data_IF_643854677587
#
_entry.id   IF_643854677587
#
_cell.length_a   1.000
_cell.length_b   1.000
_cell.length_c   1.000
_cell.angle_alpha   90.00
_cell.angle_beta   90.00
_cell.angle_gamma   90.00
#
_symmetry.space_group_name_H-M   'P 1'
#
loop_
_entity.id
_entity.type
_entity.pdbx_description
1 polymer ?
#
# COMPACT_ATOMS: atom_id res chain seq x y z
N UNK A 1 2.15 7.62 -10.55
CA UNK A 1 1.41 7.41 -11.82
C UNK A 1 0.92 6.21 -11.42
N UNK A 2 -0.47 6.31 -12.10
CA UNK A 2 -1.61 5.27 -11.77
C UNK A 2 -2.06 4.58 -13.11
N UNK A 3 -2.45 3.30 -13.08
CA UNK A 3 -3.56 3.10 -14.68
C UNK A 3 -4.39 2.28 -14.55
N UNK A 4 -5.08 1.91 -15.53
CA UNK A 4 -6.36 0.97 -15.11
C UNK A 4 -6.53 0.03 -16.57
N UNK A 5 -7.26 -1.22 -16.43
CA UNK A 5 -7.34 -2.11 -17.83
C UNK A 5 -8.06 -1.39 -18.53
N UNK A 6 -7.72 -1.62 -19.88
CA UNK A 6 -9.45 -1.27 -21.14
C UNK A 6 -10.31 -2.32 -20.97
N UNK A 7 -11.25 -1.85 -21.04
CA UNK A 7 -12.41 -2.84 -21.02
C UNK A 7 -12.65 -4.06 -21.94
N UNK A 8 -11.87 -3.66 -22.91
CA UNK A 8 -12.27 -4.95 -23.79
C UNK A 8 -11.32 -6.07 -24.12
N UNK A 9 -10.06 -6.18 -23.08
CA UNK A 9 -9.16 -6.97 -22.99
C UNK A 9 -9.69 -8.56 -22.21
N UNK A 10 -10.73 -8.80 -22.86
CA UNK A 10 -11.25 -10.36 -22.11
C UNK A 10 -10.03 -11.35 -22.12
N UNK A 11 -8.92 -11.94 -21.04
CA UNK A 11 -7.84 -12.62 -21.26
C UNK A 11 -6.63 -11.89 -21.38
N UNK A 12 -6.17 -11.49 -20.11
CA UNK A 12 -4.72 -11.53 -19.82
C UNK A 12 -4.20 -11.62 -18.14
N UNK A 13 -3.16 -12.71 -18.16
CA UNK A 13 -2.14 -12.46 -17.22
C UNK A 13 -2.85 -11.62 -15.74
N UNK A 14 -3.55 -12.30 -14.74
CA UNK A 14 -3.65 -11.26 -13.42
C UNK A 14 -3.80 -10.55 -13.40
N UNK A 15 -4.64 -9.63 -13.85
CA UNK A 15 -4.86 -8.21 -14.33
C UNK A 15 -6.89 -8.56 -14.04
N UNK A 16 -7.30 -7.43 -12.91
CA UNK A 16 -8.56 -7.01 -12.96
C UNK A 16 -9.26 -5.78 -13.69
N UNK A 17 -10.29 -5.49 -14.48
CA UNK A 17 -10.92 -4.89 -14.95
C UNK A 17 -11.43 -3.31 -14.06
N UNK A 18 -11.43 -3.86 -13.16
CA UNK A 18 -12.08 -2.44 -11.87
C UNK A 18 -11.21 -1.90 -11.23
N UNK A 19 -9.54 -2.29 -11.38
CA UNK A 19 -8.55 -2.47 -10.61
C UNK A 19 -7.49 -1.48 -11.36
N UNK A 20 -7.12 -0.19 -10.38
CA UNK A 20 -6.28 0.86 -10.65
C UNK A 20 -5.02 0.67 -10.07
N UNK A 21 -4.26 0.60 -10.70
CA UNK A 21 -2.44 -0.26 -10.53
C UNK A 21 -1.55 0.85 -10.48
N UNK A 22 -0.79 0.71 -9.09
CA UNK A 22 0.38 1.90 -9.54
C UNK A 22 1.78 1.42 -10.49
N UNK A 23 2.06 2.30 -10.95
CA UNK A 23 3.10 2.14 -12.13
C UNK A 23 4.65 2.40 -11.66
N UNK A 24 5.17 1.58 -11.02
CA UNK A 24 7.07 1.23 -10.10
C UNK A 24 8.01 2.00 -11.60
N UNK A 25 7.61 1.70 -12.78
CA UNK A 25 8.19 1.72 -13.88
C UNK A 25 8.08 2.05 -15.08
N UNK A 26 8.05 2.94 -15.53
CA UNK A 26 7.97 3.12 -17.75
C UNK A 26 9.46 2.53 -18.21
N UNK A 27 9.16 1.38 -18.91
CA UNK A 27 10.37 1.17 -19.32
C UNK A 27 10.06 1.45 -21.16
N UNK A 28 11.42 1.34 -21.43
CA UNK A 28 11.53 1.81 -23.13
C UNK A 28 12.78 0.66 -23.54
N UNK A 29 11.86 -0.42 -24.19
CA UNK A 29 13.01 -1.60 -24.92
C UNK A 29 13.84 -0.71 -25.29
N UNK A 30 14.89 -1.77 -26.18
CA UNK A 30 16.25 -1.92 -27.10
C UNK A 30 15.25 -1.17 -28.73
N UNK A 31 13.98 -2.03 -28.82
CA UNK A 31 12.87 -2.05 -29.75
C UNK A 31 12.13 -0.83 -29.85
N UNK A 32 12.52 -0.05 -29.09
CA UNK A 32 11.07 0.91 -28.74
C UNK A 32 9.87 0.93 -28.04
N UNK A 33 9.83 -0.47 -27.87
CA UNK A 33 8.43 -1.01 -26.79
C UNK A 33 8.15 -0.37 -25.29
N UNK A 34 7.21 0.18 -25.13
CA UNK A 34 7.14 0.66 -23.82
C UNK A 34 6.23 -0.30 -23.33
N UNK A 35 6.70 -0.50 -21.49
CA UNK A 35 6.15 -1.12 -20.72
C UNK A 35 5.80 -0.46 -19.45
N UNK A 36 4.89 -0.69 -18.80
CA UNK A 36 4.63 -0.35 -17.17
C UNK A 36 5.05 -1.45 -16.49
N UNK A 37 5.90 -1.49 -15.47
CA UNK A 37 6.09 -1.99 -14.43
C UNK A 37 4.98 -1.66 -13.41
N UNK A 38 4.43 -2.93 -13.15
CA UNK A 38 3.41 -3.06 -11.66
C UNK A 38 3.32 -3.90 -11.11
N UNK A 39 2.70 -3.76 -9.76
CA UNK A 39 2.09 -5.16 -9.29
C UNK A 39 0.72 -5.45 -9.42
N UNK A 40 0.66 -6.95 -9.88
CA UNK A 40 -0.56 -7.68 -10.66
C UNK A 40 -1.54 -8.54 -9.53
N UNK A 41 -2.66 -8.62 -9.65
CA UNK A 41 -3.67 -9.90 -8.56
C UNK A 41 -3.09 -10.68 -7.58
N UNK A 42 -2.23 -11.31 -8.29
CA UNK A 42 -0.99 -12.00 -7.39
C UNK A 42 0.23 -11.92 -7.09
N UNK A 43 -0.10 -10.69 -6.38
CA UNK A 43 1.26 -9.64 -6.28
C UNK A 43 2.87 -9.93 -6.48
N UNK A 44 2.47 -10.17 -7.96
CA UNK A 44 3.79 -9.98 -8.70
C UNK A 44 3.65 -8.93 -9.33
N UNK A 45 5.17 -8.40 -9.14
CA UNK A 45 5.80 -6.97 -10.26
C UNK A 45 6.57 -7.43 -11.15
N UNK A 46 5.73 -6.80 -12.41
CA UNK A 46 6.03 -8.08 -13.70
C UNK A 46 6.01 -6.54 -14.54
N UNK A 47 6.62 -6.51 -16.00
CA UNK A 47 6.27 -5.16 -16.59
C UNK A 47 5.24 -5.98 -17.46
N UNK A 48 4.38 -5.15 -18.31
CA UNK A 48 2.92 -5.01 -19.16
C UNK A 48 3.20 -4.03 -20.21
N UNK A 49 2.14 -4.23 -21.25
CA UNK A 49 2.80 -3.62 -22.52
C UNK A 49 1.72 -1.99 -22.43
N UNK A 50 2.25 -1.30 -22.08
CA UNK A 50 1.38 -0.08 -22.11
C UNK A 50 -0.12 0.37 -22.76
N UNK A 51 0.18 -0.48 -23.74
CA UNK A 51 -1.38 -0.89 -24.86
C UNK A 51 -2.32 -0.82 -24.21
N UNK A 52 -2.32 -1.82 -22.67
CA UNK A 52 -3.35 -2.53 -22.18
C UNK A 52 -4.26 -1.45 -21.34
N UNK A 53 -3.28 -0.42 -21.11
CA UNK A 53 -4.05 0.48 -19.67
C UNK A 53 -4.36 1.86 -20.36
N UNK A 54 -5.22 2.04 -20.05
CA UNK A 54 -5.86 4.09 -19.55
C UNK A 54 -5.32 4.42 -18.28
N UNK A 55 -4.69 5.65 -18.97
CA UNK A 55 -3.98 6.26 -17.90
C UNK A 55 -4.87 6.73 -16.74
N UNK A 56 -4.96 6.66 -15.40
CA UNK A 56 -6.02 7.04 -14.12
C UNK A 56 -5.14 8.52 -13.69
N UNK A 57 -3.60 8.56 -13.43
CA UNK A 57 -2.83 9.09 -12.61
C UNK A 57 -1.78 9.64 -13.80
N UNK A 58 -1.77 10.43 -14.48
CA UNK A 58 -0.19 10.85 -14.67
C UNK A 58 0.75 11.82 -13.53
N UNK A 59 0.52 11.86 -12.12
CA UNK A 59 1.67 12.09 -11.55
C UNK A 59 2.64 11.49 -11.10
N UNK A 60 4.07 11.68 -11.54
CA UNK A 60 5.07 11.91 -11.34
C UNK A 60 6.07 12.15 -10.28
N UNK A 61 5.87 11.45 -9.31
CA UNK A 61 6.68 11.85 -7.81
C UNK A 61 7.99 12.56 -8.09
N UNK A 62 8.42 13.70 -7.10
CA UNK A 62 9.53 14.45 -7.02
C UNK A 62 10.81 13.71 -7.46
N UNK A 63 10.34 12.24 -6.76
CA UNK A 63 12.23 11.51 -7.05
C UNK A 63 12.28 10.89 -8.36
N UNK A 64 11.30 10.51 -8.97
CA UNK A 64 11.33 10.07 -10.34
C UNK A 64 12.58 10.73 -11.50
N UNK A 65 13.28 9.91 -11.93
CA UNK A 65 14.76 10.19 -13.02
C UNK A 65 14.36 9.21 -14.17
N UNK A 66 14.99 10.29 -15.33
CA UNK A 66 14.88 9.41 -16.58
C UNK A 66 16.06 9.00 -16.43
N UNK A 67 16.65 7.09 -15.93
CA UNK A 67 17.43 6.58 -15.93
C UNK A 67 17.71 5.74 -17.83
N UNK A 68 18.97 6.39 -18.35
CA UNK A 68 19.35 5.67 -19.50
C UNK A 68 20.26 4.72 -18.89
N UNK A 69 19.91 3.47 -19.46
CA UNK A 69 20.07 1.57 -19.09
C UNK A 69 21.69 1.39 -20.21
N UNK A 70 22.35 0.99 -20.05
CA UNK A 70 23.26 0.63 -21.30
C UNK A 70 22.30 -0.42 -22.04
N UNK A 71 22.78 -0.10 -23.72
CA UNK A 71 22.34 -0.26 -24.48
C UNK A 71 20.73 0.40 -25.09
N UNK A 72 20.88 1.20 -25.22
CA UNK A 72 20.21 2.29 -25.60
C UNK A 72 18.38 2.38 -25.31
N UNK A 73 18.18 1.32 -24.09
CA UNK A 73 17.22 1.23 -23.29
C UNK A 73 17.23 2.55 -21.84
N UNK A 74 15.36 2.86 -21.78
CA UNK A 74 15.40 3.67 -21.05
C UNK A 74 14.71 3.05 -19.68
N UNK A 75 14.39 4.16 -18.95
CA UNK A 75 13.59 3.94 -17.85
C UNK A 75 12.92 4.96 -16.99
N UNK A 76 11.73 5.29 -16.98
CA UNK A 76 11.43 6.37 -15.90
C UNK A 76 10.89 5.98 -14.63
N UNK A 77 11.48 5.94 -13.83
CA UNK A 77 11.72 5.47 -12.63
C UNK A 77 11.80 6.36 -11.43
N UNK A 78 11.46 5.65 -9.86
CA UNK A 78 12.13 6.50 -8.79
C UNK A 78 13.59 5.91 -8.55
N UNK A 79 14.56 6.99 -8.31
CA UNK A 79 15.87 6.90 -8.37
C UNK A 79 16.06 5.69 -7.81
N UNK A 80 16.05 5.44 -6.44
CA UNK A 80 15.98 4.50 -5.67
C UNK A 80 16.33 3.07 -6.74
N UNK A 81 15.19 2.60 -7.90
CA UNK A 81 15.69 1.61 -8.28
C UNK A 81 16.28 1.63 -9.55
N UNK A 82 17.28 2.73 -9.91
CA UNK A 82 18.13 3.10 -10.62
C UNK A 82 19.80 2.78 -10.81
N UNK A 83 19.56 1.58 -10.55
CA UNK A 83 20.99 0.90 -10.85
C UNK A 83 20.67 -0.83 -11.59
N UNK A 84 22.01 -1.17 -12.07
CA UNK A 84 21.52 -2.32 -13.19
C UNK A 84 20.88 -3.29 -12.48
N UNK A 85 21.24 -3.96 -11.20
CA UNK A 85 20.54 -5.22 -10.91
C UNK A 85 19.44 -5.16 -9.92
N UNK A 86 18.57 -3.47 -9.89
CA UNK A 86 17.60 -4.00 -8.78
C UNK A 86 16.56 -4.77 -8.97
N UNK A 87 15.83 -4.86 -10.33
CA UNK A 87 14.44 -6.16 -10.46
C UNK A 87 15.38 -7.11 -10.16
N UNK A 88 16.46 -7.76 -10.41
CA UNK A 88 17.01 -8.77 -10.40
C UNK A 88 17.58 -9.10 -8.70
N UNK A 89 17.54 -8.33 -8.20
CA UNK A 89 18.11 -8.30 -6.87
C UNK A 89 16.49 -8.27 -6.30
N UNK A 90 15.55 -7.94 -6.70
CA UNK A 90 14.27 -8.05 -6.29
C UNK A 90 13.71 -8.99 -5.95
N UNK A 91 14.03 -10.31 -7.35
CA UNK A 91 13.29 -11.23 -7.76
C UNK A 91 13.81 -12.61 -7.26
N UNK A 92 15.17 -12.05 -6.37
CA UNK A 92 16.17 -12.93 -5.84
C UNK A 92 15.93 -12.52 -4.22
N UNK A 93 14.47 -11.87 -3.66
CA UNK A 93 14.51 -11.83 -2.42
C UNK A 93 16.04 -11.06 -1.46
N UNK A 94 16.33 -10.13 -2.26
CA UNK A 94 17.51 -10.01 -1.56
C UNK A 94 17.33 -8.18 -0.65
N UNK A 95 17.51 -8.58 0.49
CA UNK A 95 16.70 -8.15 1.37
C UNK A 95 16.92 -6.69 1.80
N UNK A 96 17.94 -5.60 0.62
CA UNK A 96 18.00 -4.27 0.98
C UNK A 96 17.50 -3.57 -0.31
N UNK A 97 17.16 -4.72 -1.86
CA UNK A 97 15.74 -4.46 -3.23
C UNK A 97 14.64 -4.22 -2.16
N UNK A 98 14.62 -5.06 -1.04
CA UNK A 98 13.27 -5.55 -0.83
C UNK A 98 12.91 -4.35 0.11
N UNK A 99 13.74 -3.71 0.92
CA UNK A 99 13.56 -2.60 1.82
C UNK A 99 13.57 -1.34 1.09
N UNK A 100 14.24 -1.46 0.24
CA UNK A 100 14.58 0.26 -1.10
C UNK A 100 12.80 -0.26 -2.11
N UNK A 101 12.15 -1.40 -2.33
CA UNK A 101 11.09 -1.27 -2.83
C UNK A 101 9.67 -1.33 -1.77
N UNK A 102 9.51 -1.87 -1.21
CA UNK A 102 8.46 -1.09 0.06
C UNK A 102 8.58 0.34 -0.04
N UNK A 103 9.98 0.77 0.70
CA UNK A 103 9.97 2.30 0.88
C UNK A 103 9.31 3.07 0.04
N UNK A 104 9.71 2.81 -1.51
CA UNK A 104 8.93 3.77 -2.85
C UNK A 104 7.49 2.98 -2.92
N UNK A 105 7.47 1.99 -2.73
CA UNK A 105 5.99 1.54 -2.54
C UNK A 105 5.00 2.72 -1.44
N UNK A 106 5.68 2.39 -0.16
CA UNK A 106 5.09 3.88 0.43
C UNK A 106 5.16 5.12 0.05
N UNK A 107 5.84 5.39 -0.38
CA UNK A 107 6.03 6.90 -1.08
C UNK A 107 5.11 7.47 -2.43
N UNK A 108 5.14 6.14 -2.83
CA UNK A 108 3.75 6.39 -4.53
C UNK A 108 2.39 6.48 -3.69
N UNK A 109 1.89 5.53 -3.10
CA UNK A 109 0.83 5.77 -2.30
C UNK A 109 0.28 7.10 -1.57
N UNK A 110 1.20 7.14 -0.77
CA UNK A 110 1.21 8.68 0.10
C UNK A 110 0.76 9.53 -0.79
N UNK A 111 1.90 9.87 -2.20
CA UNK A 111 1.73 11.06 -2.61
C UNK A 111 -0.16 10.64 -3.96
N UNK A 112 -0.27 9.85 -4.14
CA UNK A 112 -1.06 8.92 -5.82
C UNK A 112 -2.80 9.21 -4.45
N UNK A 113 -2.95 8.21 -3.57
CA UNK A 113 -4.20 8.33 -2.92
C UNK A 113 -3.95 9.38 -2.57
N UNK A 114 -6.02 9.75 -2.84
CA UNK A 114 -6.49 10.47 -1.97
C UNK A 114 -7.09 10.16 -0.71
N UNK A 115 -7.80 11.47 -0.12
CA UNK A 115 -8.83 10.70 0.99
C UNK A 115 -10.33 9.76 0.63
N UNK A 116 -10.64 9.94 -0.95
CA UNK A 116 -11.73 9.00 -0.22
C UNK A 116 -11.36 7.49 -1.11
N UNK A 117 -10.18 7.11 -1.80
CA UNK A 117 -9.76 6.25 -2.32
C UNK A 117 -9.09 5.51 -1.20
N UNK A 118 -8.66 6.52 0.13
CA UNK A 118 -8.20 5.79 1.69
C UNK A 118 -9.27 4.86 2.10
N UNK A 119 -10.31 5.92 2.12
CA UNK A 119 -11.83 5.51 2.66
C UNK A 119 -12.16 4.02 2.06
N UNK A 120 -12.06 4.00 0.65
CA UNK A 120 -12.81 3.03 -0.15
C UNK A 120 -11.67 1.93 0.16
N UNK A 121 -10.25 1.98 0.81
CA UNK A 121 -9.42 0.54 1.13
C UNK A 121 -10.06 0.14 2.53
N UNK A 122 -10.49 0.88 3.55
CA UNK A 122 -11.24 0.10 4.52
C UNK A 122 -12.27 -0.38 4.39
N UNK A 123 -12.96 0.04 3.32
CA UNK A 123 -14.57 -0.82 2.73
C UNK A 123 -14.32 -1.98 2.48
N UNK A 124 -13.61 -1.89 1.58
CA UNK A 124 -13.28 -3.15 0.26
C UNK A 124 -12.49 -4.65 1.44
N UNK A 125 -11.67 -4.47 2.64
CA UNK A 125 -11.24 -5.55 3.48
C UNK A 125 -9.92 -6.28 3.29
N UNK A 126 -9.12 -5.24 2.10
CA UNK A 126 -7.98 -6.48 1.49
C UNK A 126 -6.97 -5.67 2.60
N UNK A 127 -6.57 -6.58 3.17
CA UNK A 127 -5.87 -6.55 4.65
C UNK A 127 -3.81 -5.88 4.54
N UNK A 128 -3.73 -6.63 3.13
CA UNK A 128 -2.29 -5.65 2.80
C UNK A 128 -2.63 -4.80 2.00
N UNK A 129 -3.25 -3.87 2.13
CA UNK A 129 -3.66 -2.51 1.32
C UNK A 129 -3.82 -1.80 2.61
N UNK A 130 -5.09 -2.44 3.85
CA UNK A 130 -4.98 -1.70 5.01
C UNK A 130 -3.76 -2.13 5.77
N UNK A 131 -2.88 -2.48 5.55
CA UNK A 131 -1.80 -2.63 6.88
C UNK A 131 -0.80 -1.69 5.97
N UNK A 132 -0.90 -1.42 4.64
CA UNK A 132 -0.03 -0.49 4.26
C UNK A 132 -0.75 1.16 4.59
N UNK A 133 -2.00 1.51 4.52
CA UNK A 133 -2.82 2.48 4.58
C UNK A 133 -2.44 2.69 5.91
N UNK A 134 -2.53 2.47 7.15
CA UNK A 134 -2.21 2.07 8.28
C UNK A 134 -0.74 2.65 8.37
N UNK A 135 0.04 2.19 7.92
CA UNK A 135 1.41 2.35 8.13
C UNK A 135 1.73 4.12 7.43
N UNK A 136 1.10 4.44 6.34
CA UNK A 136 1.59 5.72 5.68
C UNK A 136 0.67 6.56 6.93
N UNK A 137 -0.74 6.12 7.67
CA UNK A 137 -1.56 7.19 8.68
C UNK A 137 -0.99 7.06 9.91
N UNK A 138 0.22 6.10 10.71
CA UNK A 138 1.20 6.26 11.65
C UNK A 138 2.29 6.79 11.49
N UNK A 139 3.13 6.89 10.27
CA UNK A 139 4.27 8.15 9.95
C UNK A 139 3.78 9.04 9.64
N UNK A 140 3.13 9.64 9.02
CA UNK A 140 2.26 10.65 8.83
C UNK A 140 1.83 11.31 10.20
N UNK A 141 1.28 10.23 11.26
CA UNK A 141 0.48 11.11 12.68
C UNK A 141 -0.89 11.83 11.73
N UNK A 142 -1.57 11.23 10.61
CA UNK A 142 -2.66 12.12 10.01
C UNK A 142 -4.36 11.22 10.79
N UNK A 143 -4.83 12.43 11.89
CA UNK A 143 -6.11 11.99 12.33
C UNK A 143 -7.37 11.88 11.47
N UNK A 144 -7.39 12.16 9.78
CA UNK A 144 -8.45 12.35 9.40
C UNK A 144 -9.15 11.10 9.11
N UNK A 145 -8.70 9.81 9.79
CA UNK A 145 -8.81 8.16 9.33
C UNK A 145 -9.31 7.76 10.28
N UNK A 146 -9.56 8.52 12.04
CA UNK A 146 -9.35 7.47 13.09
C UNK A 146 -10.93 6.85 12.97
N UNK A 147 -11.79 7.11 12.90
CA UNK A 147 -13.18 6.64 12.48
C UNK A 147 -13.71 5.42 11.72
N UNK A 148 -12.22 5.83 10.50
CA UNK A 148 -12.65 4.21 9.63
C UNK A 148 -11.48 2.80 10.54
N UNK A 149 -10.54 3.91 11.19
CA UNK A 149 -9.73 2.93 11.68
C UNK A 149 -10.63 1.88 12.82
N UNK A 150 -11.06 3.17 13.70
CA UNK A 150 -11.82 2.30 15.00
C UNK A 150 -13.30 0.93 14.20
N UNK A 151 -13.87 2.06 13.08
CA UNK A 151 -14.57 0.92 12.48
C UNK A 151 -13.88 -0.75 11.42
N UNK A 152 -12.64 -0.52 11.06
CA UNK A 152 -12.57 -1.58 10.86
C UNK A 152 -11.86 -2.53 12.08
N UNK A 153 -11.47 -1.73 13.09
CA UNK A 153 -11.01 -2.86 14.08
C UNK A 153 -12.62 -3.58 14.83
N UNK A 154 -13.05 -2.49 15.19
CA UNK A 154 -14.33 -3.01 15.46
C UNK A 154 -15.26 -4.62 14.69
N UNK A 155 -15.11 -4.74 13.40
CA UNK A 155 -15.68 -5.58 12.48
C UNK A 155 -14.58 -6.56 12.83
N UNK A 156 -13.35 -6.40 12.57
CA UNK A 156 -12.31 -7.69 12.97
C UNK A 156 -12.11 -8.22 13.85
N UNK A 157 -12.82 -7.51 15.33
CA UNK A 157 -12.66 -7.74 16.60
C UNK A 157 -14.05 -9.03 16.80
N UNK A 158 -15.23 -8.42 15.91
CA UNK A 158 -16.47 -8.69 16.18
C UNK A 158 -16.10 -10.40 14.93
N UNK A 159 -15.75 -10.19 13.99
CA UNK A 159 -15.64 -11.30 13.56
C UNK A 159 -15.02 -12.52 13.58
N UNK A 160 -13.72 -12.20 14.04
CA UNK A 160 -12.70 -13.18 14.46
C UNK A 160 -11.88 -13.23 15.56
N UNK A 161 -11.05 -13.87 16.19
CA UNK A 161 -10.82 -14.38 17.74
C UNK A 161 -8.86 -14.04 17.32
N UNK A 162 -8.74 -14.58 16.41
CA UNK A 162 -7.07 -14.11 15.84
C UNK A 162 -6.76 -13.06 14.89
N UNK A 163 -5.97 -12.39 16.43
CA UNK A 163 -5.47 -10.73 16.48
C UNK A 163 -4.50 -10.93 14.80
N UNK A 164 -3.97 -10.54 14.06
CA UNK A 164 -3.47 -10.36 12.55
C UNK A 164 -2.54 -9.06 13.40
N UNK A 165 -0.96 -9.15 12.40
CA UNK A 165 -0.77 -7.89 13.03
C UNK A 165 -0.67 -6.51 12.37
N UNK A 166 -1.51 -6.49 11.57
CA UNK A 166 -2.52 -5.70 10.51
C UNK A 166 -3.49 -4.91 12.11
N UNK A 167 -4.59 -5.48 12.45
CA UNK A 167 -5.38 -5.22 13.97
C UNK A 167 -4.18 -4.62 14.69
N UNK A 168 -3.21 -5.21 15.14
CA UNK A 168 -1.89 -4.53 15.95
C UNK A 168 -1.41 -3.12 15.92
N UNK A 169 -1.10 -3.11 14.43
CA UNK A 169 -0.66 -2.43 13.71
C UNK A 169 -2.05 -0.97 13.64
N UNK A 170 -3.06 -0.89 14.08
CA UNK A 170 -4.44 -0.16 13.93
C UNK A 170 -4.43 0.19 15.33
N UNK A 171 -4.04 -0.68 16.61
CA UNK A 171 -4.75 -0.11 17.93
C UNK A 171 -2.87 1.11 18.37
N UNK A 172 -2.18 0.29 17.37
CA UNK A 172 -0.73 1.06 17.93
C UNK A 172 -0.99 2.51 17.22
N UNK A 173 -1.64 2.79 15.64
CA UNK A 173 -1.78 4.25 15.30
C UNK A 173 -3.10 5.09 16.37
N UNK A 174 -3.77 4.17 16.53
CA UNK A 174 -4.81 4.87 17.14
C UNK A 174 -4.81 5.36 18.94
N UNK A 175 -3.17 4.41 19.28
CA UNK A 175 -2.93 4.97 20.47
C UNK A 175 -2.03 6.34 20.44
N UNK A 176 -1.59 6.73 19.10
CA UNK A 176 -0.96 8.27 18.71
C UNK A 176 -2.00 9.49 19.03
N UNK A 177 -3.53 9.10 19.29
CA UNK A 177 -4.27 10.86 19.15
C UNK A 177 -4.98 10.45 20.74
N UNK A 178 -4.73 11.80 21.76
CA UNK A 178 -5.58 12.08 22.64
C UNK A 178 -6.99 12.39 22.48
N UNK A 179 -7.23 11.42 21.35
CA UNK A 179 -9.06 12.10 21.11
C UNK A 179 -10.10 11.60 22.04
N UNK A 180 -11.75 11.79 21.70
CA UNK A 180 -12.51 11.52 22.60
C UNK A 180 -12.94 9.77 21.94
N UNK A 181 -13.39 9.68 20.73
CA UNK A 181 -13.43 8.68 19.88
C UNK A 181 -12.62 7.62 20.32
N UNK A 182 -11.29 7.72 20.39
CA UNK A 182 -10.20 6.90 20.78
C UNK A 182 -10.69 6.58 22.31
N UNK A 183 -10.39 7.59 22.90
CA UNK A 183 -10.84 7.03 24.51
C UNK A 183 -12.03 6.28 24.62
N UNK A 184 -13.30 5.99 23.81
CA UNK A 184 -14.56 5.73 24.43
C UNK A 184 -14.20 4.53 23.55
N UNK A 185 -13.44 4.35 22.34
CA UNK A 185 -13.38 3.12 21.77
C UNK A 185 -12.39 2.31 22.59
N UNK A 186 -11.12 2.38 23.25
CA UNK A 186 -10.84 1.77 23.77
C UNK A 186 -11.19 1.60 25.62
N UNK A 187 -11.76 2.52 25.98
CA UNK A 187 -12.40 1.84 27.14
C UNK A 187 -13.70 0.13 26.78
N UNK A 188 -14.36 1.11 25.68
CA UNK A 188 -15.38 -0.21 25.03
C UNK A 188 -14.36 -1.60 24.60
N UNK A 189 -13.36 -1.28 24.55
CA UNK A 189 -12.39 -2.79 24.41
C UNK A 189 -12.35 -3.04 25.50
N UNK A 190 -11.78 -2.82 26.64
CA UNK A 190 -11.27 -3.34 27.90
C UNK A 190 -12.93 -3.80 28.45
N UNK A 191 -13.59 -2.75 28.65
CA UNK A 191 -14.81 -3.20 28.97
C UNK A 191 -15.79 -4.52 28.67
N UNK A 192 -15.56 -5.24 27.18
CA UNK A 192 -16.40 -5.88 26.32
C UNK A 192 -15.91 -7.13 25.97
N UNK A 193 -14.57 -7.05 25.93
CA UNK A 193 -13.38 -8.19 25.01
C UNK A 193 -13.08 -9.08 26.51
N UNK A 194 -14.09 -9.89 26.56
CA UNK A 194 -13.82 -11.25 27.92
C UNK A 194 -12.54 -11.60 27.74
N UNK A 195 -11.67 -11.98 26.47
CA UNK A 195 -10.49 -12.22 26.24
C UNK A 195 -9.64 -11.74 25.30
N UNK A 196 -9.28 -10.33 26.37
CA UNK A 196 -8.51 -9.07 25.30
C UNK A 196 -7.10 -9.99 25.03
N UNK A 197 -6.69 -9.53 24.10
CA UNK A 197 -4.87 -9.75 23.65
C UNK A 197 -4.14 -9.19 24.50
N UNK A 198 -2.90 -10.14 24.61
CA UNK A 198 -2.57 -9.24 25.68
C UNK A 198 -1.69 -8.00 25.17
N UNK A 199 -1.08 -8.39 23.53
CA UNK A 199 -0.19 -7.36 22.98
C UNK A 199 -1.47 -5.86 22.82
N UNK A 200 -2.61 -6.14 22.30
CA UNK A 200 -3.74 -4.83 22.23
C UNK A 200 -3.75 -4.65 23.65
N UNK A 201 -4.13 -5.18 24.58
CA UNK A 201 -4.53 -5.08 25.77
C UNK A 201 -3.33 -3.38 26.46
N UNK A 202 -1.82 -4.74 25.78
CA UNK A 202 -1.03 -3.44 26.25
C UNK A 202 -0.84 -1.98 25.63
N UNK A 203 -0.87 -2.37 24.66
CA UNK A 203 -0.98 -1.11 23.75
C UNK A 203 -1.99 -0.53 24.45
N UNK A 204 -3.38 -0.42 25.20
CA UNK A 204 -4.24 0.49 25.37
C UNK A 204 -3.82 0.45 26.91
N UNK A 205 -3.27 0.03 27.68
CA UNK A 205 -3.24 0.59 29.35
C UNK A 205 -1.83 1.44 29.13
N UNK A 206 -1.11 1.02 28.02
CA UNK A 206 0.28 2.43 27.72
C UNK A 206 -0.32 4.07 27.38
N UNK A 207 -1.50 3.36 26.58
CA UNK A 207 -2.53 4.74 26.34
C UNK A 207 -2.77 4.91 27.52
N UNK A 208 -3.23 4.70 28.46
CA UNK A 208 -3.76 5.81 29.32
C UNK A 208 -3.11 5.65 30.58
N UNK A 209 -1.80 4.91 30.31
CA UNK A 209 -0.52 5.43 31.51
C UNK A 209 0.18 6.53 31.41
#
# INVERSE_FOLDING_TARGET
>A
MRVRLKEDLEKKENLSINKKYMVYSVETSKNGEELYRLENDIKQVVPYSISLFDIVSEKVNSDWILWNKPNNSSALLPKQFAYLSFWEDYYTDELEALKIFNLVKEQLFQEELDENEMREIFELENEDEITFVLNVLFKTKDNRFINQVIQYVKTKLEDNYAIDNTTLLAFQYLSLFKQSEVEDYFIYYLTNIELGNDQLTAVVNEYFS
#
